data_IF_748302880516
#
_entry.id   IF_748302880516
#
_cell.length_a   1.000
_cell.length_b   1.000
_cell.length_c   1.000
_cell.angle_alpha   90.00
_cell.angle_beta   90.00
_cell.angle_gamma   90.00
#
_symmetry.space_group_name_H-M   'P 1'
#
loop_
_entity.id
_entity.type
_entity.pdbx_description
1 polymer ?
#
# COMPACT_ATOMS: atom_id res chain seq x y z
N UNK A 1 6.83 -22.51 10.25
CA UNK A 1 6.30 -23.94 9.08
C UNK A 1 5.83 -22.97 8.43
N UNK A 2 4.99 -21.51 8.76
CA UNK A 2 4.26 -20.60 7.72
C UNK A 2 5.28 -19.65 6.77
N UNK A 3 6.03 -19.24 7.33
CA UNK A 3 7.01 -18.08 7.14
C UNK A 3 7.82 -18.29 5.75
N UNK A 4 8.45 -19.78 5.70
CA UNK A 4 9.04 -19.82 4.50
C UNK A 4 8.81 -19.67 3.43
N UNK A 5 7.70 -20.46 2.65
CA UNK A 5 6.91 -20.10 1.44
C UNK A 5 6.94 -18.62 1.21
N UNK A 6 6.41 -17.43 2.28
CA UNK A 6 5.90 -16.35 2.28
C UNK A 6 7.02 -15.60 2.19
N UNK A 7 8.34 -16.12 2.49
CA UNK A 7 9.85 -15.50 2.01
C UNK A 7 10.03 -15.90 0.75
N UNK A 8 9.78 -17.03 -0.16
CA UNK A 8 9.77 -17.26 -0.93
C UNK A 8 8.96 -16.71 -2.12
N UNK A 9 8.10 -16.75 -1.75
CA UNK A 9 7.29 -15.61 -2.78
C UNK A 9 7.15 -14.33 -2.35
N UNK A 10 7.80 -13.85 -1.78
CA UNK A 10 8.18 -12.22 -1.49
C UNK A 10 9.72 -12.00 -2.25
N UNK A 11 10.89 -13.29 -2.53
CA UNK A 11 12.19 -12.93 -2.78
C UNK A 11 12.20 -13.12 -4.51
N UNK A 12 10.64 -13.62 -4.61
CA UNK A 12 10.45 -14.26 -6.52
C UNK A 12 9.91 -12.78 -7.01
N UNK A 13 9.40 -11.68 -6.34
CA UNK A 13 8.73 -10.25 -7.00
C UNK A 13 9.61 -9.58 -7.58
N UNK A 14 9.59 -8.72 -8.38
CA UNK A 14 9.82 -7.56 -8.57
C UNK A 14 9.78 -6.29 -7.39
N UNK A 15 8.38 -6.07 -7.39
CA UNK A 15 8.36 -5.35 -6.73
C UNK A 15 6.99 -5.39 -5.22
N UNK A 16 7.03 -4.81 -4.29
CA UNK A 16 6.22 -5.12 -3.10
C UNK A 16 5.74 -3.75 -2.31
N UNK A 17 4.50 -3.60 -2.88
CA UNK A 17 3.85 -2.70 -1.90
C UNK A 17 2.97 -2.75 -0.81
N UNK A 18 3.33 -2.26 0.07
CA UNK A 18 2.95 -2.41 1.49
C UNK A 18 2.10 -1.57 2.20
N UNK A 19 0.75 -1.72 2.56
CA UNK A 19 -0.19 -1.00 2.69
C UNK A 19 0.08 -0.75 4.71
N UNK A 20 0.18 0.21 4.78
CA UNK A 20 -0.17 0.99 6.47
C UNK A 20 -0.97 1.64 6.47
N UNK A 21 -1.25 0.82 7.78
CA UNK A 21 -2.54 2.12 8.74
C UNK A 21 -1.84 2.56 9.71
N UNK A 22 -2.42 4.26 10.07
CA UNK A 22 -1.81 4.99 11.02
C UNK A 22 -2.19 4.23 12.61
N UNK A 23 -1.95 3.25 13.05
CA UNK A 23 -2.33 2.27 14.23
C UNK A 23 -0.79 2.18 14.60
N UNK A 24 -0.59 2.13 15.55
CA UNK A 24 1.05 2.25 16.86
C UNK A 24 1.51 1.01 16.45
N UNK A 25 0.55 -0.39 16.79
CA UNK A 25 1.01 -1.55 16.50
C UNK A 25 0.80 -2.11 14.95
N UNK A 26 0.14 -1.53 13.97
CA UNK A 26 0.13 -2.12 12.79
C UNK A 26 1.43 -1.34 11.98
N UNK A 27 2.15 -0.32 12.75
CA UNK A 27 3.13 0.57 12.06
C UNK A 27 4.23 -0.27 12.70
N UNK A 28 4.01 -0.04 13.58
CA UNK A 28 5.25 -1.04 14.28
C UNK A 28 5.63 -2.30 13.80
N UNK A 29 4.78 -3.23 13.50
CA UNK A 29 4.76 -4.85 13.08
C UNK A 29 5.07 -4.59 11.77
N UNK A 30 5.09 -3.70 11.01
CA UNK A 30 5.17 -3.02 8.85
C UNK A 30 6.47 -2.76 9.24
N UNK A 31 6.47 -1.54 9.89
CA UNK A 31 8.17 -1.44 9.91
C UNK A 31 9.24 -2.67 10.04
N UNK A 32 8.99 -3.16 11.06
CA UNK A 32 9.97 -4.46 11.40
C UNK A 32 9.85 -5.31 10.01
N UNK A 33 8.80 -5.35 9.23
CA UNK A 33 8.62 -6.34 8.57
C UNK A 33 9.35 -5.48 7.25
N UNK A 34 9.23 -4.25 6.77
CA UNK A 34 9.53 -3.50 5.72
C UNK A 34 11.22 -4.02 5.78
N UNK A 35 11.85 -3.61 6.93
CA UNK A 35 13.20 -3.41 7.20
C UNK A 35 13.77 -4.59 7.07
N UNK A 36 13.08 -5.70 7.62
CA UNK A 36 14.04 -7.00 7.60
C UNK A 36 13.34 -7.43 6.01
N UNK A 37 12.56 -7.14 4.96
CA UNK A 37 12.65 -7.83 3.69
C UNK A 37 13.95 -6.32 2.84
N UNK A 38 13.83 -5.15 2.95
CA UNK A 38 14.87 -4.54 2.50
C UNK A 38 16.02 -5.11 2.58
N UNK A 39 16.64 -4.93 3.85
CA UNK A 39 18.10 -5.27 4.67
C UNK A 39 18.28 -6.46 4.17
N UNK A 40 17.55 -7.33 4.08
CA UNK A 40 17.75 -8.93 3.75
C UNK A 40 17.44 -9.60 2.16
N UNK A 41 16.55 -9.01 1.14
CA UNK A 41 16.28 -9.39 0.43
C UNK A 41 16.60 -8.04 -0.75
N UNK A 42 16.37 -6.94 -0.43
CA UNK A 42 17.01 -5.79 -1.37
C UNK A 42 18.47 -5.80 -1.77
N UNK A 43 19.40 -5.25 -0.26
CA UNK A 43 19.99 -4.55 0.01
C UNK A 43 21.44 -5.90 -0.29
N UNK A 44 20.70 -6.94 -0.13
CA UNK A 44 21.73 -7.84 -0.17
C UNK A 44 21.92 -8.36 -1.48
N UNK A 45 20.94 -8.06 -2.50
CA UNK A 45 20.71 -8.69 -3.64
C UNK A 45 20.29 -10.41 -3.96
N UNK A 46 20.45 -10.74 -2.78
CA UNK A 46 20.26 -12.42 -3.26
C UNK A 46 18.81 -12.30 -3.83
N UNK A 47 17.92 -11.60 -3.55
CA UNK A 47 16.40 -11.77 -4.10
C UNK A 47 16.03 -10.72 -5.59
N UNK A 48 15.08 -11.17 -6.46
CA UNK A 48 14.55 -10.22 -7.75
C UNK A 48 14.04 -9.49 -7.24
N UNK A 49 13.76 -8.81 -5.95
CA UNK A 49 12.69 -7.65 -5.40
C UNK A 49 14.00 -6.58 -5.37
N UNK A 50 13.40 -5.50 -6.60
CA UNK A 50 14.04 -4.35 -6.79
C UNK A 50 13.92 -2.67 -6.08
N UNK A 51 12.17 -3.15 -5.33
CA UNK A 51 12.15 -2.23 -4.31
C UNK A 51 10.56 -2.30 -3.37
N UNK A 52 10.54 -1.93 -2.76
CA UNK A 52 9.52 -2.02 -1.30
C UNK A 52 8.89 -0.62 -1.43
N UNK A 53 7.87 -0.28 -1.42
CA UNK A 53 7.26 1.09 -0.99
C UNK A 53 6.22 0.78 -0.38
N UNK A 54 5.95 1.36 0.88
CA UNK A 54 5.04 1.66 1.04
C UNK A 54 3.53 2.55 1.32
N UNK A 55 2.48 2.35 1.30
CA UNK A 55 1.53 3.45 1.24
C UNK A 55 0.23 3.86 2.82
N UNK A 56 -0.02 4.79 2.65
CA UNK A 56 -0.80 4.76 3.66
C UNK A 56 -2.50 4.17 3.06
N UNK A 57 -2.91 3.41 3.79
CA UNK A 57 -4.26 2.68 3.99
C UNK A 57 -5.54 3.38 5.19
N UNK A 58 -6.31 3.16 4.84
CA UNK A 58 -7.76 3.48 5.83
C UNK A 58 -7.27 4.87 6.74
N UNK A 59 -6.96 5.71 6.24
CA UNK A 59 -6.58 6.99 6.59
C UNK A 59 -7.92 7.77 7.03
N UNK A 60 -8.13 8.12 8.20
CA UNK A 60 -8.61 9.12 8.58
C UNK A 60 -8.62 10.55 8.42
N UNK A 61 -9.37 11.06 7.34
CA UNK A 61 -9.27 12.12 6.63
C UNK A 61 -9.77 13.42 8.11
N UNK A 62 -10.13 12.76 9.34
CA UNK A 62 -10.49 13.60 10.22
C UNK A 62 -9.09 14.20 11.23
N UNK A 63 -8.03 12.74 11.21
CA UNK A 63 -6.90 12.95 11.69
C UNK A 63 -5.74 14.03 11.60
N UNK A 64 -4.96 14.81 12.27
CA UNK A 64 -4.27 15.50 12.01
C UNK A 64 -3.28 15.20 10.75
N UNK A 65 -3.10 15.74 9.34
CA UNK A 65 -1.76 15.26 8.67
C UNK A 65 -0.20 15.29 9.25
N UNK A 66 -0.11 16.03 10.45
CA UNK A 66 1.08 16.29 11.14
C UNK A 66 1.71 14.98 11.35
N UNK A 67 0.59 13.79 12.23
CA UNK A 67 0.97 12.86 12.46
C UNK A 67 1.76 11.99 11.24
N UNK A 68 1.17 11.35 10.38
CA UNK A 68 1.45 10.73 8.92
C UNK A 68 3.03 11.30 8.46
N UNK A 69 2.90 13.23 8.62
CA UNK A 69 4.62 13.55 7.96
C UNK A 69 5.34 13.28 8.73
N UNK A 70 5.50 12.70 10.29
CA UNK A 70 6.16 12.47 10.92
C UNK A 70 6.49 11.30 10.94
N UNK A 71 5.85 10.15 10.85
CA UNK A 71 5.79 8.74 10.52
C UNK A 71 6.73 8.67 9.29
N UNK A 72 6.37 9.32 8.07
CA UNK A 72 7.35 9.61 7.00
C UNK A 72 8.36 10.02 6.80
N UNK A 73 8.86 10.79 8.09
CA UNK A 73 10.08 11.40 7.93
C UNK A 73 11.11 9.84 8.80
N UNK A 74 10.27 9.63 9.35
CA UNK A 74 10.64 7.99 10.36
C UNK A 74 11.27 6.90 9.17
N UNK A 75 10.08 6.90 8.21
CA UNK A 75 10.49 6.16 7.27
C UNK A 75 11.79 5.61 6.27
N UNK A 76 12.23 7.51 6.13
CA UNK A 76 12.98 7.76 5.05
C UNK A 76 14.04 7.69 6.16
N UNK A 77 14.54 7.86 7.65
CA UNK A 77 15.58 7.05 8.05
C UNK A 77 15.66 5.97 7.93
N UNK A 78 14.78 5.06 8.04
CA UNK A 78 15.42 3.40 7.56
C UNK A 78 15.33 3.19 6.31
N UNK A 79 15.41 4.10 5.51
CA UNK A 79 15.63 4.02 4.12
C UNK A 79 14.70 3.27 3.71
N UNK A 80 13.24 3.72 3.98
CA UNK A 80 11.88 2.96 3.47
C UNK A 80 11.23 3.79 2.74
N UNK A 81 10.81 3.44 1.46
CA UNK A 81 10.51 4.33 0.50
C UNK A 81 8.66 4.37 1.10
N UNK A 82 7.93 5.61 0.57
CA UNK A 82 7.03 5.64 0.90
C UNK A 82 5.70 6.87 -0.10
N UNK A 83 5.04 5.79 -0.76
CA UNK A 83 4.11 6.69 -1.41
C UNK A 83 3.11 8.11 -0.93
N UNK A 84 3.39 8.76 -2.10
CA UNK A 84 2.68 10.28 -1.52
C UNK A 84 1.11 10.02 -1.25
N UNK A 85 0.71 9.37 -2.06
CA UNK A 85 -0.86 8.90 -2.37
C UNK A 85 -1.50 8.37 -0.55
N UNK A 86 -2.74 9.15 -0.38
CA UNK A 86 -2.84 8.43 0.58
C UNK A 86 -4.33 7.82 0.58
N UNK A 87 -4.92 6.11 1.08
CA UNK A 87 -5.98 5.88 0.26
C UNK A 87 -6.87 6.14 1.33
N UNK A 88 -8.26 7.04 2.19
CA UNK A 88 -8.71 7.02 2.74
C UNK A 88 -9.49 5.70 3.40
N UNK A 89 -10.80 5.44 4.79
CA UNK A 89 -11.64 5.05 5.42
C UNK A 89 -12.62 5.40 4.51
N UNK A 90 -13.33 4.56 3.86
CA UNK A 90 -14.17 4.64 2.87
C UNK A 90 -15.55 3.39 3.24
N UNK A 91 -16.92 3.83 3.32
CA UNK A 91 -17.74 2.38 3.75
C UNK A 91 -18.04 1.99 1.79
N UNK A 92 -17.67 3.12 1.23
CA UNK A 92 -17.73 2.26 -0.34
C UNK A 92 -16.58 0.77 -0.57
N UNK A 93 -15.54 0.42 0.16
CA UNK A 93 -14.70 -0.33 -0.26
C UNK A 93 -15.42 -1.51 0.23
N UNK A 94 -16.46 -1.50 1.34
CA UNK A 94 -16.99 -2.96 1.53
C UNK A 94 -18.10 -3.07 1.00
N UNK A 95 -19.00 -2.48 -0.29
CA UNK A 95 -19.96 -2.34 -0.48
C UNK A 95 -19.92 -3.32 -1.53
N UNK A 96 -20.00 -4.59 -1.92
CA UNK A 96 -20.61 -5.41 -3.22
C UNK A 96 -21.71 -5.08 -3.65
N UNK A 97 -21.77 -5.38 -5.20
CA UNK A 97 -22.91 -5.21 -6.16
C UNK A 97 -24.32 -5.48 -5.64
N UNK A 98 -24.91 -4.33 -5.94
CA UNK A 98 -26.13 -4.27 -5.56
C UNK A 98 -26.79 -4.76 -6.69
N UNK A 99 -28.28 -5.95 -6.69
CA UNK A 99 -29.01 -6.57 -7.28
C UNK A 99 -29.84 -5.11 -7.66
N UNK A 100 -30.14 -4.15 -7.23
CA UNK A 100 -30.69 -3.17 -8.30
C UNK A 100 -30.24 -1.83 -8.60
N UNK A 101 -28.95 -2.30 -9.14
CA UNK A 101 -28.51 -1.46 -9.78
C UNK A 101 -27.39 -0.10 -8.71
N UNK A 102 -26.73 0.40 -9.64
CA UNK A 102 -25.94 1.53 -8.98
C UNK A 102 -24.89 1.76 -9.03
N UNK A 103 -23.94 2.23 -8.54
CA UNK A 103 -22.39 2.57 -8.33
C UNK A 103 -21.98 1.38 -7.93
N UNK A 104 -20.35 0.85 -9.01
CA UNK A 104 -19.68 -0.50 -8.72
C UNK A 104 -18.39 0.35 -7.68
N UNK A 105 -18.66 -0.89 -6.56
CA UNK A 105 -17.34 -0.41 -5.45
C UNK A 105 -16.34 -1.33 -5.66
N UNK A 106 -16.84 -2.49 -4.82
CA UNK A 106 -16.21 -3.81 -4.86
C UNK A 106 -16.94 -4.97 -6.38
N UNK A 107 -15.83 -5.25 -6.84
CA UNK A 107 -15.93 -6.18 -7.78
C UNK A 107 -15.24 -7.03 -8.56
N UNK A 108 -15.05 -8.23 -9.06
CA UNK A 108 -14.22 -8.78 -9.78
C UNK A 108 -14.59 -8.86 -11.24
N UNK A 109 -15.36 -8.20 -11.74
CA UNK A 109 -16.04 -8.24 -12.89
C UNK A 109 -16.34 -6.87 -13.72
N UNK A 110 -16.49 -5.94 -12.63
CA UNK A 110 -16.58 -4.39 -13.38
C UNK A 110 -15.48 -3.40 -12.93
N UNK A 111 -15.57 -2.73 -13.53
CA UNK A 111 -15.12 -1.37 -13.25
C UNK A 111 -15.41 -0.52 -12.08
N UNK A 112 -15.19 -0.32 -10.81
CA UNK A 112 -15.43 0.68 -10.01
C UNK A 112 -15.78 2.21 -10.52
N UNK A 113 -16.77 2.87 -9.83
CA UNK A 113 -17.38 4.09 -9.95
C UNK A 113 -16.03 4.95 -10.40
N UNK A 114 -16.26 5.76 -11.71
CA UNK A 114 -15.16 6.46 -11.80
C UNK A 114 -15.30 8.14 -10.58
N UNK A 115 -15.89 8.23 -10.67
CA UNK A 115 -16.02 9.15 -9.32
C UNK A 115 -15.32 9.21 -7.84
N UNK A 116 -15.61 7.57 -7.75
CA UNK A 116 -15.70 7.37 -6.37
C UNK A 116 -14.29 6.90 -6.46
N UNK A 117 -13.25 6.19 -7.47
CA UNK A 117 -12.14 5.98 -7.88
C UNK A 117 -11.18 7.25 -7.36
N UNK A 118 -11.79 8.47 -8.17
CA UNK A 118 -10.62 9.90 -8.01
C UNK A 118 -11.26 10.22 -6.87
N UNK A 119 -12.18 10.25 -6.35
CA UNK A 119 -12.63 10.93 -4.63
C UNK A 119 -11.81 10.20 -3.58
N UNK A 120 -11.16 9.14 -4.01
CA UNK A 120 -10.66 8.39 -3.24
C UNK A 120 -9.04 7.84 -3.16
N UNK A 121 -8.80 8.40 -4.42
CA UNK A 121 -7.19 8.72 -5.00
C UNK A 121 -7.03 7.32 -5.19
N UNK A 122 -7.81 6.55 -5.85
CA UNK A 122 -7.14 5.21 -5.96
C UNK A 122 -6.70 5.25 -7.42
N UNK A 123 -6.52 5.78 -8.36
CA UNK A 123 -6.19 6.57 -9.39
C UNK A 123 -5.19 7.20 -9.37
N UNK A 124 -4.57 8.05 -8.30
CA UNK A 124 -3.29 8.96 -8.54
C UNK A 124 -2.60 7.92 -7.66
N UNK A 125 -3.00 6.75 -6.77
CA UNK A 125 -2.14 5.61 -6.32
C UNK A 125 -1.77 4.92 -7.40
N UNK A 126 -2.24 4.19 -8.34
CA UNK A 126 -1.89 3.41 -9.57
C UNK A 126 -1.24 3.88 -9.98
N UNK A 127 -1.14 5.39 -10.51
CA UNK A 127 -0.53 6.05 -10.85
C UNK A 127 1.19 6.03 -10.68
N UNK A 128 1.19 6.65 -9.66
CA UNK A 128 2.40 6.13 -8.48
C UNK A 128 2.94 4.64 -8.92
N UNK A 129 2.34 3.80 -7.92
CA UNK A 129 2.53 2.49 -8.73
C UNK A 129 3.27 2.20 -10.22
N UNK A 130 2.30 2.55 -11.38
CA UNK A 130 2.77 2.35 -12.58
C UNK A 130 4.36 3.33 -12.85
N UNK A 131 4.29 4.11 -12.28
CA UNK A 131 5.61 4.93 -12.39
C UNK A 131 6.49 4.24 -11.60
N UNK A 132 6.86 3.88 -10.52
CA UNK A 132 7.80 2.66 -9.93
C UNK A 132 8.00 1.35 -10.50
N UNK A 133 6.88 0.73 -11.35
CA UNK A 133 7.46 -0.38 -11.57
C UNK A 133 7.51 0.04 -13.34
N UNK A 134 8.16 1.25 -13.36
CA UNK A 134 8.32 1.47 -15.13
C UNK A 134 7.60 1.23 -16.64
N UNK A 135 5.74 1.37 -16.11
CA UNK A 135 5.15 1.05 -17.16
C UNK A 135 4.49 2.05 -17.74
N UNK A 136 4.47 3.45 -17.52
CA UNK A 136 3.82 4.40 -17.86
C UNK A 136 5.10 5.69 -17.39
#
# INVERSE_FOLDING_TARGET
MGSDGVIATISALDYLFVPIKADRLVLESTLNFATTVNDRLIKTGISNLKALCMFWNMVDRRERTVLYDIYQQGFSLLGLDCLQTRVPVRSNFTKDLSTTGGPVYRSTLFAPDAGFTKECGFDALMDEIMRIIKIV
#
